data_IF_017939673073
#
_entry.id   IF_017939673073
#
_cell.length_a   1.000
_cell.length_b   1.000
_cell.length_c   1.000
_cell.angle_alpha   90.00
_cell.angle_beta   90.00
_cell.angle_gamma   90.00
#
_symmetry.space_group_name_H-M   'P 1'
#
loop_
_entity.id
_entity.type
_entity.pdbx_description
1 polymer ?
#
# COMPACT_ATOMS: atom_id res chain seq x y z
N UNK A 1 12.59 -2.42 -6.57
CA UNK A 1 11.33 -1.63 -6.57
C UNK A 1 10.10 -2.21 -6.83
N UNK A 2 9.18 -2.52 -6.06
CA UNK A 2 7.85 -3.56 -6.43
C UNK A 2 6.99 -2.74 -7.67
N UNK A 3 6.07 -2.92 -8.10
CA UNK A 3 4.45 -2.71 -8.47
C UNK A 3 3.65 -1.78 -7.56
N UNK A 4 3.12 -0.75 -8.22
CA UNK A 4 2.47 -0.05 -7.48
C UNK A 4 0.99 -0.95 -7.05
N UNK A 5 0.85 -0.60 -5.54
CA UNK A 5 0.09 -1.64 -4.57
C UNK A 5 -0.89 -0.73 -4.06
N UNK A 6 -2.00 -1.01 -4.34
CA UNK A 6 -3.64 -0.35 -3.91
C UNK A 6 -3.67 -0.58 -2.14
N UNK A 7 -3.07 -1.68 -1.94
CA UNK A 7 -3.29 -1.96 -0.79
C UNK A 7 -2.49 -1.77 0.24
N UNK A 8 -1.39 -1.44 -0.33
CA UNK A 8 -0.67 -0.68 1.10
C UNK A 8 -0.75 0.43 1.80
N UNK A 9 -0.29 0.17 3.22
CA UNK A 9 -0.50 1.11 4.28
C UNK A 9 -0.09 2.59 3.88
N UNK A 10 0.31 2.99 2.90
CA UNK A 10 0.89 4.37 2.39
C UNK A 10 -0.25 4.44 1.29
N UNK A 11 -1.16 4.01 1.30
CA UNK A 11 -2.78 4.19 0.22
C UNK A 11 -3.36 4.98 1.29
N UNK A 12 -3.75 6.17 0.29
CA UNK A 12 -4.90 6.75 1.21
C UNK A 12 -6.49 6.21 0.59
N UNK A 13 -7.48 6.48 1.05
CA UNK A 13 -8.90 6.31 0.77
C UNK A 13 -9.45 7.49 -0.15
N UNK A 14 -10.07 6.81 -0.65
CA UNK A 14 -11.27 7.50 -2.24
C UNK A 14 -11.40 9.17 -1.89
N UNK A 15 -11.84 9.29 -0.65
CA UNK A 15 -12.38 10.55 -0.07
C UNK A 15 -11.21 11.38 0.51
N UNK A 16 -10.17 11.05 0.57
CA UNK A 16 -8.70 11.30 1.30
C UNK A 16 -8.74 13.18 1.05
N UNK A 17 -8.83 14.29 1.66
CA UNK A 17 -8.78 15.50 1.39
C UNK A 17 -9.74 16.04 0.46
N UNK A 18 -11.14 15.18 0.34
CA UNK A 18 -12.48 15.93 0.09
C UNK A 18 -12.66 17.22 0.99
N UNK A 19 -13.34 17.96 0.51
CA UNK A 19 -14.10 19.40 0.96
C UNK A 19 -14.90 18.99 1.83
N UNK A 20 -15.96 17.62 1.80
CA UNK A 20 -17.17 17.42 2.49
C UNK A 20 -16.85 16.19 2.97
N UNK A 21 -15.55 15.41 3.11
CA UNK A 21 -15.15 13.86 3.58
C UNK A 21 -16.19 13.26 2.59
N UNK A 22 -17.43 12.99 1.95
CA UNK A 22 -17.81 12.01 0.67
C UNK A 22 -17.20 12.20 -0.97
N UNK A 23 -17.01 13.42 -1.41
CA UNK A 23 -16.61 13.39 -2.69
C UNK A 23 -15.48 12.39 -2.78
N UNK A 24 -15.32 11.85 -4.13
CA UNK A 24 -14.63 10.58 -4.67
C UNK A 24 -13.43 11.77 -5.20
N UNK A 25 -11.87 12.06 -4.72
CA UNK A 25 -10.93 12.43 -4.96
C UNK A 25 -9.69 11.89 -6.16
N UNK A 26 -9.96 10.07 -5.45
CA UNK A 26 -8.85 9.57 -6.09
C UNK A 26 -10.08 8.19 -6.60
N UNK A 27 -9.43 7.75 -7.60
CA UNK A 27 -10.29 6.60 -8.36
C UNK A 27 -9.00 5.62 -8.80
N UNK A 28 -8.56 4.22 -8.78
CA UNK A 28 -8.15 3.35 -9.13
C UNK A 28 -7.86 3.10 -10.62
N UNK A 29 -6.98 2.72 -11.39
CA UNK A 29 -7.38 2.74 -12.63
C UNK A 29 -7.26 1.38 -13.39
N UNK A 30 -7.73 0.21 -12.44
CA UNK A 30 -8.10 -0.91 -12.46
C UNK A 30 -9.49 -1.18 -11.51
N UNK A 31 -9.95 -1.63 -12.57
CA UNK A 31 -11.28 -2.30 -12.23
C UNK A 31 -11.47 -2.98 -11.20
N UNK A 32 -12.75 -2.69 -9.73
CA UNK A 32 -12.92 -3.59 -8.60
C UNK A 32 -12.43 -3.37 -8.00
N UNK A 33 -11.19 -2.02 -7.49
CA UNK A 33 -10.39 -2.21 -6.57
C UNK A 33 -10.62 -0.94 -5.95
N UNK A 34 -11.18 -1.06 -4.77
CA UNK A 34 -11.25 0.14 -3.39
C UNK A 34 -10.30 0.96 -2.94
N UNK A 35 -10.15 1.88 -2.90
CA UNK A 35 -9.30 2.47 -2.40
C UNK A 35 -9.85 2.75 -0.84
N UNK A 36 -9.70 2.34 -0.14
CA UNK A 36 -9.80 2.25 1.31
C UNK A 36 -9.02 3.33 2.74
N UNK A 37 -9.68 3.64 3.40
CA UNK A 37 -8.40 4.57 4.37
C UNK A 37 -7.64 3.76 5.56
N UNK A 38 -6.97 4.45 5.32
CA UNK A 38 -5.47 3.79 6.18
C UNK A 38 -5.43 2.78 7.80
N UNK A 39 -6.73 3.52 8.27
CA UNK A 39 -7.24 2.85 9.64
C UNK A 39 -7.74 1.62 9.51
N UNK A 40 -8.41 0.89 8.21
CA UNK A 40 -9.01 -0.08 8.08
C UNK A 40 -8.66 -0.89 6.91
N UNK A 41 -7.05 -0.69 7.06
CA UNK A 41 -6.06 -2.01 6.77
C UNK A 41 -5.53 -2.66 7.89
N UNK A 42 -5.41 -3.93 8.03
CA UNK A 42 -4.57 -4.72 8.61
C UNK A 42 -3.45 -4.70 9.28
N UNK A 43 -2.18 -3.51 8.16
CA UNK A 43 -1.08 -3.82 8.58
C UNK A 43 -0.55 -3.59 6.83
N UNK A 44 1.24 -3.28 7.33
CA UNK A 44 1.81 -3.11 5.99
C UNK A 44 1.61 -4.24 4.90
N UNK A 45 1.12 -4.22 3.84
CA UNK A 45 1.46 -5.51 2.55
C UNK A 45 2.84 -5.77 2.47
N UNK A 46 2.68 -6.69 1.54
CA UNK A 46 4.29 -7.41 1.33
C UNK A 46 4.98 -6.46 0.04
N UNK A 47 4.41 -5.37 -0.49
CA UNK A 47 5.36 -4.51 -1.12
C UNK A 47 5.76 -3.39 0.40
N UNK A 48 5.25 -2.89 0.54
CA UNK A 48 5.65 -1.74 2.00
C UNK A 48 7.05 -2.87 2.64
N UNK A 49 6.78 -4.20 3.02
CA UNK A 49 7.71 -4.76 3.90
C UNK A 49 8.89 -4.89 2.74
N UNK A 50 8.43 -5.26 1.75
CA UNK A 50 9.81 -5.73 0.39
C UNK A 50 10.69 -3.91 0.09
N UNK A 51 10.08 -3.03 0.29
CA UNK A 51 10.35 -1.96 -0.33
C UNK A 51 10.87 -0.91 1.08
N UNK A 52 10.52 -1.21 2.04
CA UNK A 52 11.55 -0.73 3.22
C UNK A 52 12.66 -1.35 3.80
N UNK A 53 12.88 -2.69 3.41
CA UNK A 53 13.83 -3.57 3.58
C UNK A 53 15.11 -3.65 2.70
N UNK A 54 14.30 -3.51 1.30
CA UNK A 54 15.57 -2.76 0.03
C UNK A 54 15.96 -1.34 0.39
N UNK A 55 14.80 -0.40 1.02
CA UNK A 55 15.79 0.94 1.61
C UNK A 55 16.88 1.27 2.48
N UNK A 56 16.63 -0.10 3.52
CA UNK A 56 17.17 -0.25 4.57
C UNK A 56 18.79 -1.48 4.40
N UNK A 57 18.28 -1.95 3.21
CA UNK A 57 19.27 -3.66 2.94
C UNK A 57 18.97 -4.35 3.53
N UNK A 58 18.40 -4.78 4.14
CA UNK A 58 17.34 -5.97 5.32
C UNK A 58 16.58 -6.65 4.13
N UNK A 59 17.50 -6.67 3.28
CA UNK A 59 16.68 -8.05 2.32
C UNK A 59 16.73 -8.80 3.15
N UNK A 60 16.14 -10.25 3.30
CA UNK A 60 16.06 -11.79 4.07
C UNK A 60 17.41 -12.37 3.51
N UNK A 61 17.92 -12.76 4.08
CA UNK A 61 19.05 -13.93 3.70
C UNK A 61 18.40 -14.83 3.40
N UNK A 62 18.40 -15.13 2.03
CA UNK A 62 18.14 -16.29 1.30
C UNK A 62 18.46 -17.56 2.45
N UNK A 63 17.87 -18.20 2.72
CA UNK A 63 18.60 -19.40 3.98
C UNK A 63 19.13 -20.36 3.10
N UNK A 64 20.30 -20.09 3.25
CA UNK A 64 21.61 -21.04 2.28
C UNK A 64 21.46 -22.20 3.71
N UNK A 65 20.24 -22.99 3.44
CA UNK A 65 19.80 -23.94 4.84
C UNK A 65 18.83 -25.17 3.90
N UNK A 66 19.66 -25.71 3.31
CA UNK A 66 19.79 -27.51 2.96
C UNK A 66 18.89 -28.05 2.12
#
# INVERSE_FOLDING_TARGET
>A
MSAFDYDSIMMYGSTAFSDDGQKTTMLPKVANVILTDVWLKSGASHSDIYNINTLYSCLPKYDEQQ
#
